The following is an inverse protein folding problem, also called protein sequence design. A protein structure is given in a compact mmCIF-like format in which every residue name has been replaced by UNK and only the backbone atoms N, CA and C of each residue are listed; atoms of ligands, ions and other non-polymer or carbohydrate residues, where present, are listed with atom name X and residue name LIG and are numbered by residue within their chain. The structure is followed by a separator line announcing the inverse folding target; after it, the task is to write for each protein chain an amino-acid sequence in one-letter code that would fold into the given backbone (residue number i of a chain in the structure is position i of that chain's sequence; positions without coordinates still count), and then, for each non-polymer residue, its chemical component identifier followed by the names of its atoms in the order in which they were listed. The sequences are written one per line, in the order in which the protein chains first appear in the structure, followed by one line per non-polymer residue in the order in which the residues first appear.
data_IF_988417580422
#
_entry.id   IF_988417580422
#
_cell.length_a   1.000
_cell.length_b   1.000
_cell.length_c   1.000
_cell.angle_alpha   90.00
_cell.angle_beta   90.00
_cell.angle_gamma   90.00
#
_symmetry.space_group_name_H-M   'P 1'
#
loop_
_entity.id
_entity.type
_entity.pdbx_description
1 polymer ?
#
# COMPACT_ATOMS: atom_id res chain seq x y z
N UNK A 1 -20.79 -11.91 -46.33
CA UNK A 1 -20.95 -11.71 -44.81
C UNK A 1 -19.93 -12.66 -43.95
N UNK A 2 -18.83 -11.32 -43.50
CA UNK A 2 -17.99 -11.68 -42.81
C UNK A 2 -18.23 -11.67 -41.13
N UNK A 3 -17.85 -13.07 -40.14
CA UNK A 3 -18.68 -13.24 -39.16
C UNK A 3 -17.71 -12.22 -38.51
N UNK A 4 -18.17 -11.05 -37.51
CA UNK A 4 -17.45 -10.28 -37.04
C UNK A 4 -16.87 -11.30 -35.84
N UNK A 5 -15.52 -11.34 -35.53
CA UNK A 5 -15.09 -11.82 -34.26
C UNK A 5 -15.22 -11.03 -32.92
N UNK A 6 -16.56 -11.60 -32.04
CA UNK A 6 -16.91 -10.91 -31.14
C UNK A 6 -15.15 -10.53 -30.48
N UNK A 7 -15.06 -9.29 -29.74
CA UNK A 7 -14.21 -8.82 -29.22
C UNK A 7 -14.17 -9.79 -27.88
N UNK A 8 -13.42 -10.82 -27.27
CA UNK A 8 -13.82 -11.07 -25.99
C UNK A 8 -13.89 -10.30 -25.09
N UNK A 9 -14.72 -10.59 -23.89
CA UNK A 9 -14.92 -9.45 -22.89
C UNK A 9 -13.82 -9.37 -22.22
N UNK A 10 -13.50 -8.61 -21.53
CA UNK A 10 -12.52 -8.12 -20.50
C UNK A 10 -13.00 -8.99 -19.35
N UNK A 11 -12.68 -9.35 -18.91
CA UNK A 11 -12.55 -9.94 -16.99
C UNK A 11 -12.45 -8.67 -15.50
N UNK A 12 -13.16 -8.37 -15.29
CA UNK A 12 -13.03 -7.85 -14.50
C UNK A 12 -13.53 -7.82 -12.99
N UNK A 13 -12.50 -8.09 -12.05
CA UNK A 13 -12.86 -8.23 -11.21
C UNK A 13 -12.42 -7.20 -9.94
N UNK A 14 -13.38 -6.31 -9.59
CA UNK A 14 -13.16 -5.75 -7.87
C UNK A 14 -13.38 -6.36 -6.84
N UNK A 15 -12.72 -6.02 -5.47
CA UNK A 15 -12.88 -6.64 -4.64
C UNK A 15 -13.08 -5.72 -3.34
N UNK A 16 -13.97 -5.96 -2.34
CA UNK A 16 -13.92 -4.79 -1.05
C UNK A 16 -12.76 -5.39 -0.21
N UNK A 17 -12.27 -3.20 -0.33
CA UNK A 17 -11.32 -3.14 0.73
C UNK A 17 -11.21 -3.37 2.23
N UNK A 18 -9.97 -3.57 3.05
CA UNK A 18 -10.19 -4.35 3.99
C UNK A 18 -10.50 -2.95 4.92
N UNK A 19 -11.64 -3.77 5.93
CA UNK A 19 -12.02 -2.71 6.93
C UNK A 19 -12.34 -3.52 8.03
N UNK A 20 -12.08 -2.36 9.37
CA UNK A 20 -11.76 -2.94 10.60
C UNK A 20 -12.97 -3.53 11.23
N UNK A 21 -14.48 -3.50 11.15
CA UNK A 21 -15.42 -4.21 11.25
C UNK A 21 -15.30 -6.02 10.98
N UNK A 22 -15.08 -6.21 11.86
CA UNK A 22 -15.22 -7.64 12.88
C UNK A 22 -14.92 -8.52 12.02
N UNK A 23 -14.51 -9.54 13.11
CA UNK A 23 -14.38 -10.97 12.32
C UNK A 23 -15.15 -11.76 11.86
N UNK A 24 -16.69 -11.42 11.89
CA UNK A 24 -17.99 -11.80 11.21
C UNK A 24 -17.63 -11.21 9.59
N UNK A 25 -17.23 -9.49 9.69
CA UNK A 25 -17.28 -8.89 7.79
C UNK A 25 -15.94 -9.53 7.51
N UNK A 26 -15.34 -10.06 7.64
CA UNK A 26 -13.80 -10.57 6.95
C UNK A 26 -14.65 -11.43 6.12
N UNK A 27 -15.06 -11.13 5.01
CA UNK A 27 -15.88 -11.78 4.16
C UNK A 27 -14.73 -13.67 4.19
N UNK A 28 -16.21 -14.64 4.35
CA UNK A 28 -15.26 -15.61 5.11
C UNK A 28 -14.51 -16.80 4.07
N UNK A 29 -14.51 -15.98 2.74
CA UNK A 29 -14.17 -16.76 1.41
C UNK A 29 -12.82 -17.01 1.41
N UNK A 30 -11.78 -16.71 2.62
CA UNK A 30 -10.50 -16.91 2.21
C UNK A 30 -9.14 -17.46 3.82
N UNK A 31 -10.33 -18.68 4.73
CA UNK A 31 -9.15 -19.02 5.20
C UNK A 31 -9.17 -20.49 4.77
N UNK A 32 -7.94 -20.65 4.71
CA UNK A 32 -7.39 -21.76 3.75
C UNK A 32 -7.02 -22.93 5.23
N UNK A 33 -7.80 -23.86 5.01
CA UNK A 33 -7.62 -24.97 6.31
C UNK A 33 -6.59 -25.24 6.54
N UNK A 34 -5.94 -24.81 8.01
CA UNK A 34 -4.75 -25.48 8.14
C UNK A 34 -3.37 -24.72 7.75
N UNK A 35 -3.83 -23.09 7.70
CA UNK A 35 -2.70 -21.71 6.91
C UNK A 35 -1.55 -22.05 7.17
N UNK A 36 -1.66 -22.15 8.85
CA UNK A 36 -0.02 -22.40 9.52
C UNK A 36 0.50 -22.96 8.72
N UNK A 37 0.50 -24.51 9.33
CA UNK A 37 0.93 -26.23 8.72
C UNK A 37 1.43 -25.80 6.92
N UNK A 38 0.53 -24.90 6.35
CA UNK A 38 0.68 -24.74 4.99
C UNK A 38 1.85 -23.79 4.78
N UNK A 39 1.70 -22.90 5.65
CA UNK A 39 2.87 -21.73 5.27
C UNK A 39 3.94 -21.96 5.78
N UNK A 40 4.37 -23.22 6.83
CA UNK A 40 5.54 -23.85 7.79
C UNK A 40 5.85 -24.89 6.84
N UNK A 41 5.26 -25.56 5.99
CA UNK A 41 5.37 -26.48 4.80
C UNK A 41 6.06 -25.57 3.46
N UNK A 42 5.27 -24.05 3.28
CA UNK A 42 5.98 -23.79 2.06
C UNK A 42 7.60 -23.31 2.29
N UNK A 43 7.59 -23.21 3.15
CA UNK A 43 9.04 -21.93 4.04
C UNK A 43 10.12 -23.07 4.52
N UNK A 44 9.60 -24.80 4.62
CA UNK A 44 10.47 -25.63 5.20
C UNK A 44 12.07 -25.71 4.29
N UNK A 45 11.79 -25.23 3.31
CA UNK A 45 13.42 -25.63 2.49
C UNK A 45 14.08 -23.71 2.64
N UNK A 46 13.13 -23.56 2.57
CA UNK A 46 13.82 -21.31 3.00
C UNK A 46 14.60 -21.26 4.36
N UNK A 47 16.16 -21.04 3.98
CA UNK A 47 17.32 -20.80 4.80
C UNK A 47 16.61 -19.13 5.35
N UNK A 48 16.89 -19.26 6.89
CA UNK A 48 16.67 -18.05 7.45
C UNK A 48 18.23 -17.26 6.63
N UNK A 49 17.92 -15.54 6.34
CA UNK A 49 18.54 -15.03 5.62
C UNK A 49 18.00 -14.87 3.86
N UNK A 50 17.43 -15.56 3.53
CA UNK A 50 16.49 -15.83 2.34
C UNK A 50 16.15 -14.51 1.88
N UNK A 51 16.24 -14.14 0.35
CA UNK A 51 15.48 -12.77 0.20
C UNK A 51 14.07 -13.84 -0.87
N UNK A 52 13.20 -13.01 -0.36
CA UNK A 52 11.89 -13.73 -0.70
C UNK A 52 11.41 -12.89 -1.97
N UNK A 53 11.98 -11.98 -2.78
CA UNK A 53 11.45 -10.87 -3.53
C UNK A 53 10.61 -11.35 -4.44
N UNK A 54 11.51 -12.54 -4.99
CA UNK A 54 10.69 -13.56 -6.54
C UNK A 54 10.25 -15.05 -5.94
N UNK A 55 9.76 -14.96 -4.49
CA UNK A 55 9.78 -16.11 -4.13
C UNK A 55 7.54 -16.20 -4.99
N UNK A 56 7.61 -17.56 -5.28
CA UNK A 56 6.63 -17.43 -6.10
C UNK A 56 5.39 -18.24 -5.06
N UNK A 57 4.29 -17.40 -4.91
CA UNK A 57 3.55 -17.66 -3.41
C UNK A 57 2.32 -18.63 -4.51
N UNK A 58 1.57 -19.94 -4.03
CA UNK A 58 0.49 -20.65 -4.52
C UNK A 58 -0.58 -19.70 -4.29
N UNK A 59 -1.50 -19.77 -5.11
CA UNK A 59 -2.38 -18.99 -5.36
C UNK A 59 -3.87 -19.44 -3.63
N UNK A 60 -4.05 -20.33 -3.32
CA UNK A 60 -4.36 -20.53 -1.83
C UNK A 60 -3.50 -19.54 -0.72
N UNK A 61 -2.20 -18.67 -1.39
CA UNK A 61 -1.90 -17.41 0.00
C UNK A 61 -2.19 -16.06 -0.80
N UNK A 62 -2.52 -16.04 -2.11
CA UNK A 62 -3.15 -14.60 -2.55
C UNK A 62 -4.49 -14.10 -2.11
N UNK A 63 -4.48 -12.80 -1.74
CA UNK A 63 -5.28 -12.43 -1.58
C UNK A 63 -6.14 -11.89 -3.28
N UNK A 64 -7.23 -11.58 -3.49
CA UNK A 64 -7.90 -11.35 -4.99
C UNK A 64 -7.49 -9.70 -5.30
N UNK A 65 -6.10 -9.79 -4.87
CA UNK A 65 -5.74 -7.80 -5.35
C UNK A 65 -4.14 -8.10 -5.98
N UNK A 66 -3.96 -7.13 -6.75
CA UNK A 66 -2.70 -6.60 -7.01
C UNK A 66 -2.15 -5.85 -6.06
N UNK A 67 -1.12 -6.04 -5.46
CA UNK A 67 0.01 -5.34 -4.69
C UNK A 67 -0.25 -3.61 -4.86
N UNK A 68 -0.56 -3.21 -6.33
CA UNK A 68 -0.85 -1.86 -6.69
C UNK A 68 -2.27 -1.43 -6.18
N UNK A 69 -3.16 -1.97 -6.13
CA UNK A 69 -4.73 -2.09 -5.75
C UNK A 69 -4.56 -1.59 -4.26
N UNK A 70 -3.59 -2.49 -3.51
CA UNK A 70 -3.41 -2.30 -2.16
C UNK A 70 -2.85 -0.96 -1.39
N UNK A 71 -1.98 -0.72 -2.09
CA UNK A 71 -1.44 0.49 -1.92
C UNK A 71 -2.47 1.59 -2.40
N UNK A 72 -2.88 1.59 -3.87
CA UNK A 72 -4.18 2.77 -4.01
C UNK A 72 -5.18 2.92 -2.89
N UNK A 73 -5.55 1.47 -2.45
CA UNK A 73 -6.62 1.51 -1.26
C UNK A 73 -6.41 2.39 -0.23
N UNK A 74 -4.76 1.83 0.19
CA UNK A 74 -4.65 3.12 1.39
C UNK A 74 -4.55 4.50 1.03
N UNK A 75 -4.73 4.94 -0.08
CA UNK A 75 -4.96 6.41 -0.22
C UNK A 75 -6.56 6.48 -0.46
N UNK A 76 -7.22 5.97 -1.51
CA UNK A 76 -8.74 6.43 -1.61
C UNK A 76 -9.46 5.99 -0.71
N UNK A 77 -9.54 4.56 -0.42
CA UNK A 77 -10.47 4.22 0.56
C UNK A 77 -10.13 4.28 2.00
N UNK A 78 -10.83 5.60 2.70
CA UNK A 78 -10.86 6.17 3.87
C UNK A 78 -12.43 6.99 3.54
N UNK A 79 -13.19 6.38 4.90
CA UNK A 79 -14.36 6.99 5.22
C UNK A 79 -14.41 8.14 5.45
N UNK A 80 -13.09 9.00 5.61
CA UNK A 80 -12.57 10.52 6.22
C UNK A 80 -11.97 11.11 5.35
N UNK A 81 -12.11 12.60 5.53
CA UNK A 81 -11.60 13.11 4.31
C UNK A 81 -10.09 13.84 5.12
N UNK A 82 -9.63 12.77 5.35
CA UNK A 82 -7.99 12.97 6.42
C UNK A 82 -7.29 14.29 5.17
N UNK A 83 -7.03 13.73 4.28
CA UNK A 83 -6.60 14.44 2.84
C UNK A 83 -6.76 16.23 2.68
N UNK A 84 -7.83 16.11 2.50
CA UNK A 84 -8.73 17.74 2.85
C UNK A 84 -8.57 18.10 4.24
N UNK A 85 -8.46 17.50 4.94
CA UNK A 85 -7.90 18.13 6.61
C UNK A 85 -6.43 18.89 6.34
N UNK A 86 -5.74 18.18 6.22
CA UNK A 86 -4.57 18.32 5.97
C UNK A 86 -4.21 19.69 5.17
N UNK A 87 -5.13 20.33 4.35
CA UNK A 87 -5.40 21.14 3.65
C UNK A 87 -6.16 22.60 4.17
N UNK A 88 -7.15 22.32 4.81
CA UNK A 88 -7.73 23.03 6.00
C UNK A 88 -7.16 23.99 6.75
N UNK A 89 -6.33 23.11 7.41
CA UNK A 89 -5.55 24.22 8.96
C UNK A 89 -5.36 25.16 8.32
N UNK A 90 -5.12 26.16 9.01
CA UNK A 90 -4.91 27.29 9.50
C UNK A 90 -3.27 27.45 9.96
N UNK A 91 -2.83 26.52 10.74
CA UNK A 91 -1.17 27.00 11.14
C UNK A 91 -0.33 25.63 10.70
N UNK A 92 0.49 26.18 10.27
CA UNK A 92 1.58 25.30 9.45
C UNK A 92 1.81 23.80 10.66
N UNK A 93 1.51 24.03 11.96
CA UNK A 93 1.65 23.27 13.12
C UNK A 93 0.38 22.36 12.91
N UNK A 94 -0.15 22.55 12.73
CA UNK A 94 -2.03 22.41 12.92
C UNK A 94 -2.05 21.18 11.31
N UNK A 95 -1.45 21.54 10.01
CA UNK A 95 -1.37 20.88 8.96
C UNK A 95 -0.58 19.46 9.16
N UNK A 96 0.44 20.00 9.66
CA UNK A 96 1.66 19.13 10.16
C UNK A 96 0.92 17.61 10.79
N UNK A 97 0.20 18.27 11.61
CA UNK A 97 -0.50 17.52 12.85
C UNK A 97 -1.40 16.25 11.82
N UNK A 98 -2.21 16.81 11.22
CA UNK A 98 -3.04 16.60 9.87
C UNK A 98 -2.12 15.71 8.77
N UNK A 99 -1.28 16.01 8.59
CA UNK A 99 0.04 15.11 8.07
C UNK A 99 0.00 14.17 8.51
N UNK A 100 0.86 14.25 9.77
CA UNK A 100 0.92 12.85 10.57
C UNK A 100 -0.22 11.90 10.91
N UNK A 101 -1.63 12.54 11.33
CA UNK A 101 -2.33 11.58 10.90
C UNK A 101 -2.92 10.81 9.49
N UNK A 102 -2.94 11.15 8.57
CA UNK A 102 -3.17 10.86 7.44
C UNK A 102 -2.00 9.53 7.08
N UNK A 103 -0.64 9.83 7.61
CA UNK A 103 -0.02 9.36 7.56
C UNK A 103 0.14 7.79 8.06
N UNK A 104 -0.33 8.17 9.33
CA UNK A 104 -0.53 6.98 10.10
C UNK A 104 -1.57 6.11 9.27
N UNK A 105 -2.88 6.54 8.84
CA UNK A 105 -3.83 6.31 8.40
C UNK A 105 -4.03 5.36 6.81
N UNK A 106 -2.51 5.21 6.25
CA UNK A 106 -1.96 4.74 5.30
C UNK A 106 -1.53 3.17 5.50
N UNK A 107 -1.61 3.12 6.87
CA UNK A 107 -0.76 2.15 7.25
C UNK A 107 -1.86 0.73 8.04
N UNK A 108 -2.37 0.59 6.98
CA UNK A 108 -3.36 -0.81 6.62
C UNK A 108 -3.47 -2.03 7.32
N UNK A 109 -4.16 -2.10 8.51
CA UNK A 109 -4.29 -3.42 8.87
C UNK A 109 -3.94 -4.51 7.49
N UNK A 110 -4.01 -5.65 7.66
CA UNK A 110 -4.02 -6.97 6.86
C UNK A 110 -4.07 -8.20 7.31
N UNK A 111 -4.45 -9.43 6.49
CA UNK A 111 -4.79 -10.63 6.96
C UNK A 111 -3.70 -11.58 7.33
N UNK A 112 -2.77 -11.93 8.55
CA UNK A 112 -2.55 -12.45 8.28
C UNK A 112 -1.92 -14.29 7.74
N UNK A 113 -1.04 -14.41 6.89
CA UNK A 113 -0.76 -15.59 5.73
C UNK A 113 -1.75 -15.37 4.63
N UNK A 114 -1.71 -13.75 4.05
CA UNK A 114 -2.18 -13.63 2.88
C UNK A 114 -1.56 -12.82 2.13
N UNK A 115 -1.16 -12.46 1.05
CA UNK A 115 -0.15 -11.50 0.22
C UNK A 115 -1.12 -11.25 -1.32
N UNK A 116 -0.81 -9.99 -1.53
CA UNK A 116 -1.43 -9.57 -2.61
C UNK A 116 -0.72 -10.44 -3.89
N UNK A 117 -0.87 -10.44 -5.67
CA UNK A 117 -0.44 -10.26 -6.33
C UNK A 117 0.95 -9.81 -6.83
N UNK A 118 1.99 -10.03 -6.93
CA UNK A 118 3.18 -9.60 -7.46
C UNK A 118 2.70 -8.57 -8.71
N UNK A 119 2.67 -7.40 -8.54
CA UNK A 119 2.08 -7.03 -9.95
C UNK A 119 3.43 -7.32 -11.02
N UNK A 120 3.00 -7.57 -12.49
CA UNK A 120 3.92 -7.53 -13.75
C UNK A 120 3.92 -6.69 -14.24
N UNK A 121 5.61 -6.10 -14.91
CA UNK A 121 5.69 -5.12 -15.53
C UNK A 121 5.01 -3.97 -16.38
N UNK A 122 4.45 -2.88 -16.36
CA UNK A 122 3.38 -2.32 -16.62
C UNK A 122 2.26 -2.18 -16.61
N UNK A 123 1.92 -2.97 -15.74
CA UNK A 123 1.05 -3.40 -14.94
C UNK A 123 0.18 -1.87 -13.96
N UNK A 124 -1.16 -1.32 -14.10
CA UNK A 124 -1.59 0.05 -13.98
C UNK A 124 -2.89 -0.09 -12.56
N UNK A 125 -3.25 0.47 -11.91
CA UNK A 125 -4.01 0.62 -11.00
C UNK A 125 -4.33 2.12 -11.16
N UNK A 126 -5.96 2.67 -11.83
CA UNK A 126 -6.79 3.67 -12.16
C UNK A 126 -7.47 4.08 -11.72
N UNK A 127 -7.94 4.79 -10.38
CA UNK A 127 -9.46 5.27 -9.83
C UNK A 127 -9.45 6.28 -9.64
N UNK A 128 -10.62 6.70 -9.43
CA UNK A 128 -11.03 8.23 -9.05
C UNK A 128 -12.20 8.23 -7.62
N UNK A 129 -11.91 9.07 -6.57
CA UNK A 129 -12.94 9.22 -5.29
C UNK A 129 -13.13 10.66 -5.44
N UNK A 130 -13.95 11.02 -5.65
CA UNK A 130 -14.79 12.49 -5.75
C UNK A 130 -13.66 13.20 -7.00
N UNK A 131 -12.71 14.07 -6.40
CA UNK A 131 -11.85 14.95 -7.05
C UNK A 131 -10.77 14.62 -7.42
N UNK A 132 -10.02 13.38 -6.47
CA UNK A 132 -9.08 12.88 -5.64
C UNK A 132 -8.94 11.80 -7.03
N UNK A 133 -7.81 12.08 -7.91
CA UNK A 133 -7.72 10.61 -9.21
C UNK A 133 -6.24 10.20 -8.45
N UNK A 134 -5.88 8.46 -8.72
CA UNK A 134 -4.84 7.65 -7.83
C UNK A 134 -4.37 6.99 -9.54
N UNK A 135 -3.29 7.10 -9.93
CA UNK A 135 -2.84 6.18 -10.73
C UNK A 135 -2.00 5.48 -10.43
N UNK A 136 -1.80 4.09 -10.40
CA UNK A 136 -0.39 3.46 -10.34
C UNK A 136 0.05 2.66 -11.22
N UNK A 137 1.71 2.10 -11.42
CA UNK A 137 2.21 1.68 -12.51
C UNK A 137 3.20 0.35 -11.67
N UNK A 138 3.42 -0.50 -11.98
CA UNK A 138 4.12 -1.67 -11.98
C UNK A 138 5.84 -1.04 -12.84
N UNK A 139 6.60 -0.36 -12.36
CA UNK A 139 7.44 0.19 -13.46
C UNK A 139 8.99 -0.29 -13.22
N UNK A 140 9.52 -1.38 -12.65
CA UNK A 140 10.02 -2.50 -12.72
C UNK A 140 9.86 -3.75 -11.92
N UNK A 141 10.10 -4.79 -12.31
CA UNK A 141 10.10 -6.21 -11.56
C UNK A 141 11.10 -6.94 -11.06
N UNK A 142 12.31 -6.27 -11.42
CA UNK A 142 13.71 -6.86 -10.56
C UNK A 142 14.25 -5.54 -10.66
N UNK A 143 14.85 -5.14 -9.53
CA UNK A 143 13.41 -5.55 -8.18
C UNK A 143 12.45 -4.67 -8.63
N UNK A 144 11.64 -5.21 -7.76
CA UNK A 144 9.95 -4.16 -8.10
C UNK A 144 9.85 -3.24 -7.01
N UNK A 145 9.50 -2.43 -8.32
CA UNK A 145 9.33 -1.53 -7.91
C UNK A 145 7.55 -0.71 -8.12
N UNK A 146 7.29 0.22 -7.19
CA UNK A 146 5.76 0.14 -8.02
C UNK A 146 5.92 1.67 -7.77
N UNK A 147 5.32 2.80 -8.59
CA UNK A 147 5.27 4.38 -8.47
C UNK A 147 3.62 4.18 -8.52
N UNK A 148 3.65 5.80 -7.75
CA UNK A 148 1.60 6.21 -7.93
C UNK A 148 2.01 7.65 -7.76
N UNK A 149 1.10 8.11 -8.38
CA UNK A 149 0.53 9.46 -8.52
C UNK A 149 -0.91 9.60 -8.33
N UNK A 150 -1.03 10.66 -7.30
CA UNK A 150 -2.17 10.89 -7.08
C UNK A 150 -2.50 12.60 -6.73
N UNK A 151 -3.87 12.94 -7.20
CA UNK A 151 -3.89 14.26 -7.36
C UNK A 151 -5.49 14.41 -7.14
N UNK A 152 -5.58 15.96 -6.72
CA UNK A 152 -7.12 16.01 -6.85
C UNK A 152 -6.99 17.63 -6.84
N UNK A 153 -7.15 17.98 -8.39
CA UNK A 153 -7.09 19.38 -8.46
C UNK A 153 -7.83 20.51 -8.03
N UNK A 154 -9.19 20.01 -7.63
CA UNK A 154 -9.94 20.61 -6.69
C UNK A 154 -9.26 21.44 -5.46
N UNK A 155 -8.42 20.50 -4.98
CA UNK A 155 -8.01 21.07 -3.08
C UNK A 155 -6.67 21.10 -3.76
N UNK A 156 -6.09 21.42 -5.03
CA UNK A 156 -4.63 21.78 -5.08
C UNK A 156 -3.40 20.68 -4.33
N UNK A 157 -4.02 19.34 -4.20
CA UNK A 157 -3.05 18.36 -3.66
C UNK A 157 -2.57 17.58 -4.44
N UNK A 158 -0.98 16.92 -4.49
CA UNK A 158 -0.51 16.04 -5.32
C UNK A 158 0.16 14.92 -4.14
N UNK A 159 0.41 13.93 -4.59
CA UNK A 159 0.73 13.10 -4.11
C UNK A 159 1.54 12.05 -5.14
N UNK A 160 3.04 11.96 -4.82
CA UNK A 160 4.15 10.97 -5.40
C UNK A 160 4.59 10.14 -4.33
N UNK A 161 4.84 8.88 -4.64
CA UNK A 161 4.98 7.94 -3.86
C UNK A 161 5.59 6.38 -4.77
N UNK A 162 6.82 6.15 -4.46
CA UNK A 162 7.16 4.81 -5.03
C UNK A 162 7.66 4.08 -4.13
N UNK A 163 7.50 2.64 -3.56
CA UNK A 163 8.13 1.61 -3.05
C UNK A 163 8.76 0.43 -3.81
N UNK A 164 9.52 0.14 -3.08
CA UNK A 164 10.36 -0.97 -3.47
C UNK A 164 10.33 -2.28 -2.40
N UNK A 165 9.57 -3.41 -1.93
CA UNK A 165 9.53 -4.07 -1.10
C UNK A 165 10.38 -5.29 -1.37
N UNK A 166 11.28 -5.28 -0.04
CA UNK A 166 12.40 -6.05 0.05
C UNK A 166 12.26 -7.41 1.54
N UNK A 167 11.81 -8.48 1.16
CA UNK A 167 11.21 -9.21 1.73
C UNK A 167 12.29 -10.16 2.48
N UNK A 168 12.51 -10.70 3.70
CA UNK A 168 13.72 -11.17 3.94
C UNK A 168 12.74 -12.26 5.10
N UNK A 169 13.38 -14.21 4.78
CA UNK A 169 12.95 -14.52 5.74
C UNK A 169 14.02 -14.92 7.11
N UNK A 170 13.76 -14.70 8.11
CA UNK A 170 14.05 -14.85 9.37
C UNK A 170 14.32 -15.95 10.09
N UNK A 171 13.85 -17.25 9.54
CA UNK A 171 13.93 -18.34 10.25
C UNK A 171 12.00 -18.42 10.98
N UNK A 172 11.59 -18.19 11.97
CA UNK A 172 10.15 -17.91 12.58
C UNK A 172 9.37 -16.23 12.41
N UNK A 173 9.76 -15.59 11.00
CA UNK A 173 9.48 -14.55 10.49
C UNK A 173 9.75 -13.98 8.87
N UNK A 174 8.84 -13.44 8.50
CA UNK A 174 9.56 -13.09 7.15
C UNK A 174 9.55 -11.48 8.04
N UNK A 175 10.34 -10.52 7.44
CA UNK A 175 10.63 -9.15 7.83
C UNK A 175 10.76 -8.29 6.11
N UNK A 176 9.65 -7.66 5.88
CA UNK A 176 9.56 -6.67 4.91
C UNK A 176 10.49 -5.20 4.43
N UNK A 177 11.48 -4.92 4.78
CA UNK A 177 11.89 -3.71 4.22
C UNK A 177 10.82 -3.08 2.93
N UNK A 178 10.96 -1.73 3.62
CA UNK A 178 10.00 -1.22 1.86
C UNK A 178 10.20 0.38 1.94
N UNK A 179 11.54 -0.29 1.19
CA UNK A 179 12.15 1.11 0.20
C UNK A 179 11.40 2.02 -0.41
N UNK A 180 11.99 3.36 -0.55
CA UNK A 180 10.62 4.27 -0.73
C UNK A 180 10.67 5.76 -0.39
N UNK A 181 9.82 6.30 -1.18
CA UNK A 181 9.43 8.02 -0.41
C UNK A 181 8.33 8.13 -1.31
N UNK A 182 7.41 8.96 0.33
CA UNK A 182 6.51 9.41 -0.31
C UNK A 182 6.46 10.88 -0.29
N UNK A 183 6.32 11.50 -0.98
CA UNK A 183 5.58 12.84 -0.72
C UNK A 183 4.14 13.33 -1.08
N UNK A 184 3.51 14.04 -0.36
CA UNK A 184 2.63 14.87 0.08
C UNK A 184 2.78 16.37 -0.20
N UNK A 185 2.24 16.91 -1.19
CA UNK A 185 2.35 18.16 -1.67
C UNK A 185 0.79 19.02 -1.95
N UNK A 186 0.73 20.30 -0.87
CA UNK A 186 -0.24 20.70 -0.66
C UNK A 186 0.00 22.60 -1.17
N UNK A 187 -0.30 22.46 -2.09
CA UNK A 187 -0.23 23.03 -3.48
C UNK A 187 -0.28 24.84 -2.98
N UNK A 188 -1.24 24.98 -2.15
CA UNK A 188 -2.35 25.98 -2.08
C UNK A 188 -1.43 26.65 -0.63
N UNK A 189 -0.38 26.37 0.02
CA UNK A 189 0.04 26.75 0.99
C UNK A 189 1.91 26.55 0.28
N UNK A 190 1.85 25.38 -0.30
CA UNK A 190 3.39 25.81 -1.00
C UNK A 190 4.14 24.94 -0.78
N UNK A 191 3.98 23.59 0.54
CA UNK A 191 4.31 22.61 1.37
C UNK A 191 4.52 21.42 1.06
N UNK A 192 5.95 20.70 1.33
CA UNK A 192 6.16 19.59 0.84
C UNK A 192 6.56 18.62 1.85
N UNK A 193 5.80 17.68 2.16
CA UNK A 193 5.86 16.70 3.18
C UNK A 193 6.53 15.51 2.43
N UNK A 194 7.50 14.92 3.29
CA UNK A 194 8.50 13.86 3.00
C UNK A 194 8.27 12.70 3.85
N UNK A 195 8.08 11.67 3.67
CA UNK A 195 7.86 9.86 4.38
C UNK A 195 8.39 9.29 4.02
N UNK A 196 9.07 8.38 4.73
CA UNK A 196 9.82 7.08 4.54
C UNK A 196 8.18 6.04 5.08
N UNK A 197 8.34 4.72 4.98
CA UNK A 197 7.39 3.74 5.29
C UNK A 197 8.32 2.84 6.64
N UNK A 198 7.00 2.32 7.36
CA UNK A 198 7.51 1.48 8.58
C UNK A 198 7.81 -0.10 7.41
N UNK A 199 8.51 -0.96 8.44
CA UNK A 199 8.53 -2.16 7.46
C UNK A 199 7.67 -3.16 8.15
N UNK A 200 7.08 -4.20 7.24
CA UNK A 200 5.93 -5.24 7.78
C UNK A 200 6.81 -6.52 8.30
N UNK A 201 6.22 -6.42 9.37
CA UNK A 201 6.84 -7.90 10.16
C UNK A 201 5.33 -8.80 10.30
N UNK A 202 6.07 -10.18 9.52
CA UNK A 202 4.91 -11.13 9.61
C UNK A 202 5.77 -12.45 10.41
N UNK A 203 4.66 -12.56 11.82
CA UNK A 203 5.77 -13.10 12.57
C UNK A 203 5.13 -14.76 12.58
N UNK A 204 5.43 -15.94 12.17
CA UNK A 204 4.86 -16.92 11.93
C UNK A 204 5.04 -18.09 13.64
N UNK A 205 6.04 -18.43 14.58
CA UNK A 205 6.61 -18.68 15.15
C UNK A 205 6.75 -17.31 16.47
N UNK A 206 6.53 -17.74 17.90
CA UNK A 206 5.94 -18.68 18.35
C UNK A 206 4.07 -18.85 18.11
N UNK A 207 3.55 -17.12 18.14
CA UNK A 207 1.86 -17.00 17.82
C UNK A 207 2.12 -15.88 16.43
N UNK A 208 1.52 -16.68 15.50
CA UNK A 208 0.92 -15.84 13.86
C UNK A 208 0.95 -14.63 14.30
N UNK A 209 1.12 -13.87 13.55
CA UNK A 209 0.64 -12.49 13.97
C UNK A 209 1.07 -11.77 12.35
N UNK A 210 0.80 -10.24 12.39
CA UNK A 210 1.65 -9.29 11.36
C UNK A 210 1.40 -7.93 12.13
N UNK A 211 2.34 -7.22 11.96
CA UNK A 211 2.30 -5.90 12.47
C UNK A 211 3.49 -4.87 11.77
N UNK A 212 3.24 -3.65 12.04
CA UNK A 212 4.27 -2.57 11.21
C UNK A 212 5.10 -2.56 12.54
N UNK A 213 6.21 -2.43 11.66
CA UNK A 213 7.37 -1.88 12.79
C UNK A 213 8.61 -1.24 12.07
N UNK A 214 9.01 -0.17 13.44
CA UNK A 214 9.97 0.88 13.44
C UNK A 214 9.91 1.99 13.19
N UNK A 215 10.51 2.83 12.44
CA UNK A 215 10.45 4.54 12.62
C UNK A 215 10.46 4.85 11.11
N UNK A 216 9.20 6.02 11.25
CA UNK A 216 8.16 6.72 10.59
C UNK A 216 8.82 8.20 10.77
N UNK A 217 9.71 9.07 9.69
CA UNK A 217 9.99 10.23 9.69
C UNK A 217 9.05 11.14 8.83
N UNK A 218 8.41 11.74 9.14
CA UNK A 218 8.09 12.97 8.69
C UNK A 218 8.46 14.39 8.39
N UNK A 219 8.94 15.16 7.84
CA UNK A 219 9.43 16.34 7.27
C UNK A 219 8.49 17.40 6.61
N UNK A 220 8.96 18.88 6.31
CA UNK A 220 8.18 19.38 5.92
C UNK A 220 9.70 20.42 5.90
N UNK A 221 10.35 20.60 4.53
CA UNK A 221 11.32 21.45 4.45
C UNK A 221 11.55 22.58 4.97
N UNK A 222 9.96 23.39 4.23
CA UNK A 222 9.17 24.89 4.17
C UNK A 222 9.15 25.34 5.43
N UNK A 223 8.62 24.38 6.17
CA UNK A 223 8.12 24.76 7.50
C UNK A 223 9.27 24.65 8.84
N UNK A 224 10.22 23.79 8.23
CA UNK A 224 11.20 23.04 9.35
C UNK A 224 10.27 21.95 10.31
N UNK A 225 9.65 22.00 10.03
CA UNK A 225 9.04 21.03 10.74
C UNK A 225 8.97 19.16 11.10
N UNK A 226 9.00 18.70 12.08
CA UNK A 226 9.66 17.19 11.85
C UNK A 226 8.71 16.30 12.92
N UNK A 227 8.07 15.56 12.44
CA UNK A 227 8.26 14.10 13.41
C UNK A 227 8.70 12.82 13.41
N UNK A 228 8.93 12.52 14.71
CA UNK A 228 9.66 10.75 14.83
C UNK A 228 8.81 10.40 15.52
N UNK A 229 7.87 9.31 14.78
CA UNK A 229 7.02 7.90 14.78
C UNK A 229 8.21 6.64 15.09
N UNK A 230 7.34 5.95 16.11
CA UNK A 230 7.51 4.54 15.87
C UNK A 230 6.94 3.52 16.54
N UNK A 231 6.81 2.40 15.43
CA UNK A 231 5.73 1.94 15.48
C UNK A 231 6.38 0.14 15.93
N UNK A 232 5.72 0.05 17.22
CA UNK A 232 5.97 -0.81 17.97
C UNK A 232 5.03 -2.02 18.28
N UNK A 233 5.91 -3.08 18.80
CA UNK A 233 4.93 -3.96 19.29
C UNK A 233 5.48 -5.02 19.99
N UNK A 234 5.08 -5.18 21.12
CA UNK A 234 5.68 -5.68 22.69
C UNK A 234 5.06 -6.50 23.18
N UNK A 235 5.89 -7.67 23.96
CA UNK A 235 5.05 -9.02 24.03
C UNK A 235 6.07 -9.44 24.91
N UNK A 236 4.69 -10.08 26.32
CA UNK A 236 5.51 -10.57 27.59
C UNK A 236 6.05 -12.35 27.23
N UNK A 237 6.97 -12.66 27.55
CA UNK A 237 7.32 -13.99 27.03
C UNK A 237 6.20 -15.51 27.31
N UNK A 238 5.22 -14.92 28.28
CA UNK A 238 4.49 -15.38 28.48
C UNK A 238 2.88 -15.50 28.11
N UNK A 239 2.78 -14.79 26.98
CA UNK A 239 1.83 -14.40 26.22
C UNK A 239 0.26 -13.59 27.15
N UNK A 240 0.87 -13.23 28.63
CA UNK A 240 -0.29 -12.43 29.16
C UNK A 240 0.35 -11.06 29.22
N UNK A 241 -0.46 -10.06 28.91
CA UNK A 241 -0.33 -8.48 28.66
C UNK A 241 0.88 -7.82 28.06
N UNK A 242 0.97 -8.23 26.62
CA UNK A 242 1.99 -7.02 25.77
C UNK A 242 0.92 -6.02 25.01
N UNK A 243 1.91 -4.86 24.97
CA UNK A 243 0.72 -3.85 24.34
C UNK A 243 1.14 -3.62 22.81
N UNK A 244 0.12 -4.45 21.88
CA UNK A 244 0.36 -4.51 20.34
C UNK A 244 0.07 -3.15 19.80
N UNK A 245 0.82 -3.47 18.54
CA UNK A 245 0.36 -2.09 17.67
C UNK A 245 0.52 -0.99 18.11
N UNK A 246 1.67 -0.38 19.21
CA UNK A 246 1.80 0.54 19.95
C UNK A 246 2.26 1.91 18.83
N UNK A 247 1.81 2.74 18.79
CA UNK A 247 3.00 3.58 18.15
C UNK A 247 3.02 5.17 19.12
N UNK A 248 4.33 5.37 19.17
CA UNK A 248 4.97 6.24 19.63
C UNK A 248 5.29 7.15 19.00
N UNK A 249 5.88 8.70 19.31
CA UNK A 249 6.52 9.37 18.82
C UNK A 249 6.35 10.86 19.37
N UNK A 250 6.96 12.04 18.85
CA UNK A 250 6.74 13.58 18.63
C UNK A 250 7.05 14.52 17.43
N UNK A 251 6.25 15.20 17.46
CA UNK A 251 6.28 16.53 16.83
C UNK A 251 7.38 17.14 16.96
N UNK A 252 8.15 18.20 16.37
CA UNK A 252 9.04 19.14 16.94
C UNK A 252 9.06 20.11 16.11
N UNK A 253 9.92 21.40 16.28
CA UNK A 253 10.58 21.86 15.81
C UNK A 253 12.07 22.28 15.97
N UNK A 254 12.61 21.90 15.08
CA UNK A 254 14.28 21.69 15.37
C UNK A 254 14.84 23.23 15.53
N UNK A 255 14.26 23.72 15.05
CA UNK A 255 14.43 25.56 15.26
C UNK A 255 14.64 26.27 16.40
N UNK A 256 13.41 25.86 16.95
CA UNK A 256 12.89 26.28 18.70
C UNK A 256 13.90 25.11 19.62
N UNK A 257 14.74 24.03 19.14
CA UNK A 257 14.93 23.31 19.84
C UNK A 257 13.43 22.38 20.80
N UNK A 258 12.32 22.33 20.32
CA UNK A 258 11.15 22.46 21.08
C UNK A 258 10.23 21.06 20.50
N UNK A 259 9.84 20.26 21.46
CA UNK A 259 9.01 19.05 21.32
C UNK A 259 7.46 20.03 21.41
N UNK A 260 6.89 19.72 20.17
CA UNK A 260 5.48 20.48 20.24
C UNK A 260 4.34 19.68 21.20
N UNK A 261 4.13 18.57 20.12
CA UNK A 261 3.51 17.13 20.86
C UNK A 261 4.59 15.95 20.72
N UNK A 262 3.00 14.79 21.86
CA UNK A 262 4.29 13.82 21.95
C UNK A 262 2.93 13.25 21.37
N UNK A 263 3.07 11.79 20.62
CA UNK A 263 1.47 10.77 20.03
C UNK A 263 2.16 9.74 20.80
N UNK A 264 0.55 9.05 20.68
CA UNK A 264 0.86 8.12 21.42
C UNK A 264 -0.64 7.32 21.38
N UNK A 265 -0.16 6.16 21.15
CA UNK A 265 -2.15 5.36 21.00
C UNK A 265 -1.64 3.89 20.15
N UNK A 266 -2.16 3.40 19.13
CA UNK A 266 -2.30 2.27 18.56
C UNK A 266 -3.12 2.95 17.12
N UNK A 267 -1.93 2.22 16.13
CA UNK A 267 -1.91 2.49 14.76
C UNK A 267 -3.45 1.51 13.87
N UNK A 268 -4.01 0.68 14.76
CA UNK A 268 -4.87 -0.03 14.54
C UNK A 268 -6.67 0.44 15.36
N UNK A 269 -6.51 1.50 16.19
CA UNK A 269 -7.54 2.27 16.78
C UNK A 269 -7.33 3.66 16.86
N UNK A 270 -7.10 4.06 17.93
CA UNK A 270 -6.95 5.61 18.32
C UNK A 270 -5.67 5.72 18.25
N UNK A 271 -4.79 7.19 17.50
CA UNK A 271 -3.94 7.98 18.38
C UNK A 271 -3.60 9.09 18.35
N UNK A 272 -3.69 9.60 19.50
CA UNK A 272 -3.32 10.87 20.01
C UNK A 272 -2.24 11.57 20.30
N UNK A 273 -2.31 13.44 19.89
CA UNK A 273 -1.31 14.16 20.23
C UNK A 273 -1.68 14.72 21.84
N UNK A 274 -0.38 15.33 22.35
CA UNK A 274 -0.48 15.68 23.66
C UNK A 274 0.23 17.28 23.38
N UNK A 275 -0.37 17.95 23.57
CA UNK A 275 0.53 19.73 23.95
C UNK A 275 1.85 19.35 24.62
N UNK A 276 3.04 19.88 24.87
CA UNK A 276 3.75 19.71 25.75
C UNK A 276 3.72 21.09 26.93
N UNK A 277 2.96 22.15 26.15
CA UNK A 277 2.74 23.44 27.09
C UNK A 277 1.61 23.18 27.25
N UNK A 278 0.34 22.77 27.25
CA UNK A 278 -0.91 23.29 27.79
C UNK A 278 -1.29 22.40 28.37
N UNK A 279 -0.26 20.96 27.89
CA UNK A 279 -0.51 19.53 28.42
C UNK A 279 -2.48 18.64 27.59
N UNK A 280 -2.78 19.57 26.94
CA UNK A 280 -4.39 19.23 26.27
C UNK A 280 -4.19 18.06 25.16
N UNK A 281 -4.58 17.19 25.62
CA UNK A 281 -4.88 15.73 24.32
C UNK A 281 -5.87 15.95 23.62
N UNK A 282 -5.55 15.40 22.52
CA UNK A 282 -6.74 15.22 20.96
C UNK A 282 -6.31 14.05 20.19
N UNK A 283 -7.40 13.44 19.81
CA UNK A 283 -7.35 12.56 19.15
C UNK A 283 -7.01 12.93 17.49
N UNK A 284 -5.75 12.38 17.15
CA UNK A 284 -5.44 12.90 15.45
C UNK A 284 -6.01 12.07 14.82
N UNK A 285 -6.17 10.37 15.16
CA UNK A 285 -6.74 9.54 14.31
C UNK A 285 -7.07 8.39 14.82
N UNK A 286 -8.78 8.15 14.22
CA UNK A 286 -9.58 6.88 14.95
C UNK A 286 -9.60 6.06 13.51
N UNK A 287 -9.05 4.77 14.20
CA UNK A 287 -9.13 3.78 12.95
C UNK A 287 -10.71 2.97 11.96
N UNK A 288 -11.54 2.93 13.33
CA UNK A 288 -12.70 2.88 12.87
C UNK A 288 -13.28 4.17 12.18
N UNK A 289 -13.46 5.06 12.24
CA UNK A 289 -13.75 6.41 11.72
C UNK A 289 -13.65 6.39 10.03
N UNK A 290 -12.26 6.16 10.55
CA UNK A 290 -11.39 5.58 8.56
C UNK A 290 -11.72 4.68 8.04
N UNK A 291 -11.66 3.28 8.50
CA UNK A 291 -11.64 2.24 8.01
C UNK A 291 -12.73 1.18 7.95
N UNK A 292 -13.98 1.34 8.70
CA UNK A 292 -15.25 0.83 8.81
C UNK A 292 -15.88 1.35 7.38
N UNK A 293 -17.24 0.51 7.11
CA UNK A 293 -18.08 0.42 6.31
C UNK A 293 -17.37 0.63 4.52
N UNK A 294 -16.22 0.70 4.77
CA UNK A 294 -15.55 0.76 3.13
C UNK A 294 -16.52 -0.30 1.96
N UNK A 295 -16.98 0.05 0.43
CA UNK A 295 -17.45 -0.40 -0.26
C UNK A 295 -16.73 -0.65 -1.34
N UNK A 296 -16.85 -1.96 -2.16
CA UNK A 296 -16.23 -2.25 -2.94
C UNK A 296 -16.09 -0.82 -4.60
N UNK A 297 -14.95 -0.78 -4.94
CA UNK A 297 -14.73 0.27 -6.09
C UNK A 297 -16.04 -0.09 -7.67
N UNK A 298 -16.28 0.64 -7.87
CA UNK A 298 -17.78 0.44 -9.37
C UNK A 298 -16.99 0.97 -10.61
N UNK A 299 -17.49 0.07 -11.69
CA UNK A 299 -16.62 0.30 -13.21
C UNK A 299 -17.64 1.36 -13.55
N UNK A 300 -17.69 2.43 -14.04
CA UNK A 300 -18.22 3.80 -14.74
C UNK A 300 -18.22 3.41 -16.44
N UNK A 301 -16.89 3.05 -16.81
CA UNK A 301 -17.71 2.37 -18.22
C UNK A 301 -16.54 0.87 -18.00
N UNK A 302 -16.77 0.23 -18.45
CA UNK A 302 -15.60 -1.10 -18.66
C UNK A 302 -15.27 -1.05 -20.06
N UNK A 303 -15.51 -0.75 -21.04
CA UNK A 303 -15.02 -0.29 -22.30
C UNK A 303 -13.68 0.50 -22.40
N UNK A 304 -13.76 1.79 -21.16
CA UNK A 304 -12.23 2.80 -20.57
C UNK A 304 -11.53 2.11 -19.96
N UNK A 305 -12.00 1.08 -19.33
CA UNK A 305 -10.54 0.08 -18.61
C UNK A 305 -9.48 -0.71 -19.11
N UNK A 306 -7.97 -0.31 -19.24
CA UNK A 306 -7.11 -0.54 -19.63
C UNK A 306 -6.70 -2.06 -19.45
N UNK A 307 -5.95 -3.18 -20.48
CA UNK A 307 -5.70 -4.11 -20.19
C UNK A 307 -4.59 -4.50 -19.61
N UNK A 308 -3.69 -3.14 -19.20
CA UNK A 308 -2.85 -3.56 -18.13
C UNK A 308 -3.51 -3.02 -16.50
N UNK A 309 -4.80 -2.63 -16.68
CA UNK A 309 -5.30 -2.95 -15.19
C UNK A 309 -4.88 -4.02 -14.38
N UNK A 310 -4.99 -3.64 -13.22
CA UNK A 310 -4.92 -4.98 -11.90
C UNK A 310 -6.15 -5.62 -12.26
N UNK A 311 -7.23 -5.23 -12.25
CA UNK A 311 -8.45 -5.93 -12.39
C UNK A 311 -8.70 -6.50 -13.21
N UNK A 312 -8.15 -6.29 -14.50
CA UNK A 312 -8.48 -7.44 -15.86
C UNK A 312 -7.23 -8.43 -15.64
N UNK A 313 -6.00 -7.61 -15.49
CA UNK A 313 -4.70 -8.67 -15.95
C UNK A 313 -5.08 -9.92 -14.96
N UNK A 314 -5.40 -9.07 -13.58
CA UNK A 314 -5.42 -10.90 -12.43
C UNK A 314 -7.10 -11.25 -12.46
N UNK A 315 -7.93 -10.69 -13.38
CA UNK A 315 -9.46 -10.85 -13.18
C UNK A 315 -9.89 -12.32 -12.87
N UNK A 316 -9.07 -13.47 -14.18
CA UNK A 316 -9.21 -14.46 -13.85
C UNK A 316 -9.13 -15.08 -12.94
N UNK A 317 -7.89 -15.12 -12.42
CA UNK A 317 -7.40 -15.68 -11.17
C UNK A 317 -8.48 -15.24 -10.08
N UNK A 318 -8.48 -13.65 -10.06
CA UNK A 318 -9.66 -13.11 -8.99
C UNK A 318 -10.40 -14.02 -8.44
N UNK A 319 -11.49 -14.53 -9.55
CA UNK A 319 -12.39 -15.16 -9.40
C UNK A 319 -12.86 -16.30 -9.51
N UNK A 320 -11.39 -17.13 -9.87
CA UNK A 320 -11.23 -18.58 -9.71
C UNK A 320 -10.97 -18.64 -8.29
N UNK A 321 -10.48 -17.79 -7.57
CA UNK A 321 -9.81 -17.84 -6.23
C UNK A 321 -10.85 -17.44 -5.20
N UNK A 322 -12.02 -16.27 -5.46
CA UNK A 322 -13.08 -16.22 -4.93
C UNK A 322 -14.15 -17.50 -4.92
N UNK A 323 -13.90 -18.36 -5.84
CA UNK A 323 -15.13 -19.23 -5.86
C UNK A 323 -14.23 -20.72 -5.95
N UNK A 324 -13.06 -20.48 -4.84
CA UNK A 324 -12.10 -21.42 -4.34
C UNK A 324 -11.98 -22.37 -5.77
N UNK A 325 -11.55 -21.74 -6.65
CA UNK A 325 -11.21 -23.17 -7.71
C UNK A 325 -9.57 -23.13 -7.86
N UNK A 326 -8.95 -23.72 -7.15
CA UNK A 326 -7.64 -23.46 -6.98
C UNK A 326 -6.97 -24.29 -8.08
N UNK A 327 -7.42 -25.13 -8.98
CA UNK A 327 -6.75 -25.71 -9.83
C UNK A 327 -6.81 -24.46 -11.08
N UNK A 328 -7.93 -24.19 -11.20
CA UNK A 328 -8.23 -23.53 -12.13
C UNK A 328 -7.14 -22.01 -12.22
N UNK A 329 -7.34 -21.50 -10.44
CA UNK A 329 -6.02 -20.38 -10.10
C UNK A 329 -4.60 -20.78 -10.03
N UNK A 330 -4.55 -21.85 -10.09
CA UNK A 330 -3.05 -22.06 -10.29
C UNK A 330 -2.77 -21.82 -11.82
N UNK A 331 -3.63 -21.97 -12.62
CA UNK A 331 -3.34 -22.34 -14.14
C UNK A 331 -3.47 -20.63 -14.83
N UNK A 332 -4.44 -20.17 -14.06
CA UNK A 332 -4.55 -18.50 -14.43
C UNK A 332 -3.09 -17.62 -13.89
N UNK A 333 -3.02 -17.99 -13.00
CA UNK A 333 -1.72 -17.32 -12.42
C UNK A 333 -0.74 -17.72 -13.19
N UNK A 334 -0.23 -19.07 -13.60
CA UNK A 334 1.10 -19.25 -14.44
C UNK A 334 0.86 -18.67 -15.46
N UNK A 335 -0.19 -18.51 -16.24
CA UNK A 335 -0.55 -18.17 -17.77
C UNK A 335 0.37 -16.55 -17.60
N UNK A 336 0.16 -16.16 -16.22
CA UNK A 336 0.26 -14.45 -16.51
C UNK A 336 1.24 -14.52 -16.16
N UNK A 337 2.26 -15.11 -15.39
CA UNK A 337 3.59 -15.14 -15.16
C UNK A 337 4.43 -15.29 -16.02
N UNK A 338 4.14 -16.20 -17.19
CA UNK A 338 4.44 -17.54 -18.14
C UNK A 338 4.88 -16.19 -19.03
N UNK A 339 3.83 -14.76 -19.77
CA UNK A 339 3.57 -14.35 -20.63
C UNK A 339 4.32 -13.04 -20.51
N UNK A 340 4.57 -12.48 -19.06
CA UNK A 340 5.76 -11.79 -18.41
C UNK A 340 7.17 -12.69 -18.82
N UNK A 341 7.23 -13.73 -18.32
CA UNK A 341 8.84 -14.09 -18.54
C UNK A 341 9.03 -14.03 -19.88
N UNK A 342 8.25 -14.35 -20.52
CA UNK A 342 8.49 -14.28 -22.35
C UNK A 342 8.44 -12.88 -22.90
N UNK A 343 7.73 -11.82 -22.09
CA UNK A 343 7.58 -10.30 -22.93
C UNK A 343 9.06 -9.70 -22.26
N UNK A 344 9.55 -10.06 -21.05
CA UNK A 344 10.82 -9.30 -20.45
C UNK A 344 11.97 -10.25 -21.54
N UNK A 345 11.75 -11.70 -21.86
CA UNK A 345 12.83 -12.08 -22.79
C UNK A 345 12.82 -11.43 -24.25
N UNK A 346 11.70 -11.68 -24.36
CA UNK A 346 11.67 -10.80 -25.63
C UNK A 346 12.43 -9.66 -26.36
N UNK A 347 12.07 -8.99 -25.08
CA UNK A 347 12.66 -7.47 -24.96
C UNK A 347 14.74 -7.60 -24.55
N UNK A 348 14.80 -8.71 -23.47
CA UNK A 348 15.97 -8.47 -23.76
C UNK A 348 16.80 -9.31 -24.99
N UNK A 349 16.17 -10.02 -25.23
CA UNK A 349 17.03 -10.21 -26.73
C UNK A 349 17.12 -9.25 -27.95
N UNK A 350 15.98 -8.22 -27.75
CA UNK A 350 15.86 -7.31 -28.48
C UNK A 350 17.25 -6.05 -28.01
N UNK A 351 17.50 -5.87 -27.19
CA UNK A 351 18.02 -5.36 -26.25
C UNK A 351 17.43 -3.87 -26.32
N UNK A 352 15.65 -4.26 -25.89
CA UNK A 352 14.99 -2.87 -25.37
C UNK A 352 15.15 -3.20 -23.75
N UNK A 353 15.02 -1.91 -23.34
CA UNK A 353 14.93 -1.43 -22.20
C UNK A 353 13.27 -1.00 -21.90
N UNK A 354 12.67 -1.37 -20.87
CA UNK A 354 11.49 -0.78 -20.04
C UNK A 354 11.30 0.37 -20.32
N UNK A 355 10.10 0.85 -20.81
CA UNK A 355 9.47 2.26 -20.64
C UNK A 355 8.86 2.25 -19.73
N UNK A 356 8.44 3.03 -18.69
CA UNK A 356 7.24 3.03 -18.10
C UNK A 356 6.64 4.11 -18.63
N UNK A 357 5.16 4.03 -18.91
CA UNK A 357 3.92 4.95 -18.94
C UNK A 357 3.55 6.33 -18.73
N UNK A 358 3.81 6.23 -17.70
CA UNK A 358 3.58 7.06 -16.71
C UNK A 358 4.30 7.91 -15.94
N UNK A 359 5.67 7.05 -15.43
CA UNK A 359 6.31 7.68 -14.72
C UNK A 359 7.96 7.66 -15.40
N UNK A 360 8.53 8.88 -15.39
CA UNK A 360 10.00 9.24 -15.48
C UNK A 360 10.57 8.53 -14.48
N UNK A 361 11.71 7.45 -14.48
CA UNK A 361 11.76 6.69 -13.68
C UNK A 361 13.73 6.67 -14.12
N UNK A 362 14.59 6.94 -13.13
CA UNK A 362 16.09 6.57 -12.97
C UNK A 362 16.29 5.91 -11.73
N UNK A 363 17.24 5.32 -11.45
CA UNK A 363 18.22 4.84 -10.04
C UNK A 363 19.34 5.12 -9.96
N UNK A 364 19.91 6.03 -8.95
CA UNK A 364 20.93 6.86 -8.48
C UNK A 364 21.70 4.92 -8.10
N UNK A 365 23.19 4.66 -8.43
CA UNK A 365 24.39 3.86 -7.85
C UNK A 365 24.40 4.45 -6.72
N UNK A 366 24.74 5.75 -6.55
CA UNK A 366 25.75 6.08 -5.44
C UNK A 366 24.47 6.22 -4.04
N UNK A 367 23.37 6.56 -4.24
CA UNK A 367 22.34 6.55 -3.06
C UNK A 367 21.48 5.17 -2.93
N UNK A 368 21.82 3.84 -4.07
CA UNK A 368 21.24 3.06 -4.30
C UNK A 368 19.20 3.33 -4.42
N UNK A 369 18.89 4.37 -4.63
CA UNK A 369 17.59 4.49 -4.77
C UNK A 369 17.07 4.70 -6.11
N UNK A 370 15.84 4.64 -6.17
CA UNK A 370 15.13 4.80 -6.83
C UNK A 370 14.35 6.23 -7.30
N UNK A 371 14.02 6.94 -8.24
CA UNK A 371 13.63 8.20 -8.49
C UNK A 371 12.42 8.09 -9.84
N UNK A 372 11.20 7.90 -9.17
CA UNK A 372 9.97 8.16 -9.92
C UNK A 372 9.16 9.21 -9.84
N UNK A 373 9.04 10.15 -10.90
CA UNK A 373 8.49 11.26 -11.11
C UNK A 373 7.20 10.84 -12.19
N UNK A 374 5.86 11.75 -12.10
CA UNK A 374 5.18 11.39 -12.84
C UNK A 374 5.66 12.56 -14.01
N UNK A 375 4.88 11.95 -15.47
CA UNK A 375 5.39 12.26 -16.34
C UNK A 375 4.26 13.56 -16.32
N UNK A 376 2.94 13.50 -16.02
CA UNK A 376 2.00 14.53 -16.18
C UNK A 376 1.30 15.08 -14.75
N UNK A 377 1.33 16.38 -15.21
CA UNK A 377 1.06 17.24 -14.13
C UNK A 377 0.17 17.11 -13.25
N UNK A 378 -0.95 16.29 -13.39
CA UNK A 378 -2.61 15.88 -13.37
C UNK A 378 -2.94 14.17 -13.63
N UNK A 379 -2.76 13.59 -12.83
CA UNK A 379 -4.25 12.77 -13.11
C UNK A 379 -5.14 12.67 -13.60
N UNK A 380 -5.50 12.08 -14.98
CA UNK A 380 -6.90 12.23 -15.39
C UNK A 380 -8.13 11.32 -14.55
N UNK A 381 -9.41 11.57 -14.46
CA UNK A 381 -10.53 10.46 -14.14
C UNK A 381 -10.22 9.37 -14.39
N UNK A 382 -10.69 8.64 -13.70
CA UNK A 382 -10.37 6.91 -13.90
C UNK A 382 -12.14 6.21 -14.32
N UNK A 383 -11.61 5.06 -15.49
CA UNK A 383 -12.91 4.24 -14.67
C UNK A 383 -13.31 3.77 -14.05
N UNK A 384 -12.39 3.65 -12.92
CA UNK A 384 -12.94 2.93 -11.68
C UNK A 384 -13.12 3.63 -10.80
N UNK A 385 -14.17 3.82 -9.79
CA UNK A 385 -14.76 5.09 -8.70
C UNK A 385 -14.51 3.81 -7.61
N UNK A 386 -13.94 5.05 -6.89
CA UNK A 386 -14.10 4.40 -5.43
C UNK A 386 -15.62 4.85 -4.67
N UNK A 387 -16.32 4.72 -3.98
CA UNK A 387 -17.55 5.64 -3.92
C UNK A 387 -17.12 6.20 -2.08
#
# INVERSE_FOLDING_TARGET
MEVAKGKEAKKIVLTKPFSIEGESDAEPFYRAPNLLRRLLSLLKNVRPGSDLTNFQLPPVFNLPKSQLQCYGESVYCTSSNLLSKCNSEQSPVDRFTSVVAWSISTTRPSSFGVAPYNPILGETHHVSKGYLNVLLEQVSVNPPVSALHATDEKENIEMIWWQQPVPKFRGTSIETEVHGKRMLKLLNHGETYEMNCPRLSIRILPVPRMDWVGNVNIRCPETGLVAEISYTSSYSLLGFGGNRKLIKGKILDPSLFKVLYEVDGHWDKTVQVKDTTSGEVRVIYDAKEVISGLKTPIIKNAEDVLTSESAVVWGELSEAIMRNEWEKAREEKEGVEEREKKMVRERGMKGESWVPKNFRVSYSKDTREWNCSPIHKWVPAAPIIAP
#
